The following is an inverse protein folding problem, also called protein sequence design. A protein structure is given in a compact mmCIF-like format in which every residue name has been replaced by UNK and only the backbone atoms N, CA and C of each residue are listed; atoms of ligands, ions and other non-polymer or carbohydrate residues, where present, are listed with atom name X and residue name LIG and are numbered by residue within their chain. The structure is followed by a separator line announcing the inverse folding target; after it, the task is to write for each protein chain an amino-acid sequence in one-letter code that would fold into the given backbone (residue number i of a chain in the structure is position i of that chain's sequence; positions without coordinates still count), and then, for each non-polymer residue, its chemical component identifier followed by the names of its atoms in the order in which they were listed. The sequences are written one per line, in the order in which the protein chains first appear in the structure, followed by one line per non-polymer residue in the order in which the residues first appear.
data_IF_810723198121
#
_entry.id   IF_810723198121
#
_cell.length_a   1.000
_cell.length_b   1.000
_cell.length_c   1.000
_cell.angle_alpha   90.00
_cell.angle_beta   90.00
_cell.angle_gamma   90.00
#
_symmetry.space_group_name_H-M   'P 1'
#
loop_
_entity.id
_entity.type
_entity.pdbx_description
1 polymer ?
#
# COMPACT_ATOMS: atom_id res chain seq x y z
N UNK A 1 -14.24 -6.24 -12.31
CA UNK A 1 -12.42 -6.68 -11.91
C UNK A 1 -11.68 -6.27 -12.47
N UNK A 2 -11.95 -5.62 -13.79
CA UNK A 2 -11.43 -5.74 -14.95
C UNK A 2 -9.91 -5.34 -15.35
N UNK A 3 -9.60 -4.65 -14.51
CA UNK A 3 -8.17 -3.88 -14.54
C UNK A 3 -6.95 -4.94 -14.68
N UNK A 4 -7.04 -5.47 -12.93
CA UNK A 4 -5.85 -6.28 -12.27
C UNK A 4 -6.13 -7.60 -13.13
N UNK A 5 -7.23 -8.45 -13.03
CA UNK A 5 -7.69 -9.48 -13.80
C UNK A 5 -6.44 -9.48 -14.93
N UNK A 6 -6.61 -9.05 -15.93
CA UNK A 6 -5.80 -9.42 -17.65
C UNK A 6 -4.51 -9.57 -17.00
N UNK A 7 -4.01 -8.47 -15.63
CA UNK A 7 -2.54 -8.39 -15.04
C UNK A 7 -2.39 -9.88 -14.33
N UNK A 8 -3.37 -10.92 -14.50
CA UNK A 8 -3.11 -12.23 -13.70
C UNK A 8 -2.98 -11.84 -12.30
N UNK A 9 -3.68 -11.29 -11.35
CA UNK A 9 -3.84 -10.93 -10.40
C UNK A 9 -5.52 -11.38 -10.13
N UNK A 10 -5.52 -12.09 -8.57
CA UNK A 10 -6.80 -12.41 -8.48
C UNK A 10 -6.99 -11.99 -6.72
N UNK A 11 -8.00 -12.01 -5.63
CA UNK A 11 -8.05 -12.31 -4.88
C UNK A 11 -6.92 -12.69 -4.00
N UNK A 12 -6.25 -12.14 -3.12
CA UNK A 12 -5.66 -12.89 -1.87
C UNK A 12 -6.03 -13.72 -0.98
N UNK A 13 -7.64 -13.63 -0.91
CA UNK A 13 -8.39 -14.10 0.33
C UNK A 13 -8.37 -15.47 -0.37
N UNK A 14 -8.42 -15.99 -2.12
CA UNK A 14 -8.17 -17.27 -2.63
C UNK A 14 -7.22 -17.98 -2.04
N UNK A 15 -6.00 -17.70 -1.58
CA UNK A 15 -4.58 -18.33 -0.98
C UNK A 15 -4.84 -18.28 0.51
N UNK A 16 -5.81 -17.81 1.62
CA UNK A 16 -6.01 -17.44 2.82
C UNK A 16 -4.92 -16.40 3.60
N UNK A 17 -4.72 -15.13 2.28
CA UNK A 17 -3.96 -14.39 2.51
C UNK A 17 -4.55 -13.53 2.84
N UNK A 18 -4.91 -12.17 4.17
CA UNK A 18 -5.32 -11.27 5.04
C UNK A 18 -4.82 -10.54 4.64
N UNK A 19 -4.55 -9.09 4.48
CA UNK A 19 -4.23 -7.78 4.94
C UNK A 19 -3.93 -7.57 6.79
N UNK A 20 -2.96 -7.07 6.88
CA UNK A 20 -2.91 -6.66 8.65
C UNK A 20 -3.52 -5.95 8.91
N UNK A 21 -4.15 -4.27 8.44
CA UNK A 21 -4.68 -3.66 8.93
C UNK A 21 -6.27 -4.01 8.47
N UNK A 22 -6.62 -5.10 8.12
CA UNK A 22 -8.15 -4.67 7.81
C UNK A 22 -9.01 -5.91 9.00
N UNK A 23 -9.91 -5.67 9.90
CA UNK A 23 -10.65 -6.68 10.20
C UNK A 23 -10.82 -7.65 10.10
N UNK A 24 -11.30 -8.67 10.48
CA UNK A 24 -11.77 -10.46 9.62
C UNK A 24 -13.12 -10.51 8.68
N UNK A 25 -13.75 -9.41 9.19
CA UNK A 25 -15.27 -9.62 8.75
C UNK A 25 -14.97 -8.48 7.27
N UNK A 26 -14.22 -7.95 7.35
CA UNK A 26 -13.87 -6.39 6.36
C UNK A 26 -13.86 -6.62 5.05
N UNK A 27 -14.75 -6.09 4.13
CA UNK A 27 -14.54 -5.96 2.63
C UNK A 27 -12.85 -5.65 2.38
N UNK A 28 -12.41 -7.38 1.83
CA UNK A 28 -10.97 -7.04 1.47
C UNK A 28 -10.87 -6.94 -0.43
N UNK A 29 -11.94 -6.94 -1.10
CA UNK A 29 -12.06 -6.21 -2.59
C UNK A 29 -10.62 -5.83 -2.65
N UNK A 30 -10.10 -5.28 -2.63
CA UNK A 30 -8.73 -4.08 -3.29
C UNK A 30 -7.83 -5.15 -2.69
N UNK A 31 -7.39 -5.91 -1.89
CA UNK A 31 -6.30 -6.59 -1.84
C UNK A 31 -6.11 -7.91 -3.42
N UNK A 32 -5.65 -7.70 -4.01
CA UNK A 32 -5.19 -8.65 -4.33
C UNK A 32 -3.92 -9.48 -4.65
N UNK A 33 -3.72 -10.84 -5.14
CA UNK A 33 -2.20 -11.76 -5.25
C UNK A 33 -1.87 -12.21 -6.29
N UNK A 34 -1.03 -12.12 -6.48
CA UNK A 34 -0.44 -12.70 -7.97
C UNK A 34 0.81 -13.76 -7.62
N UNK A 35 0.73 -15.10 -8.19
CA UNK A 35 1.98 -15.82 -7.80
C UNK A 35 3.22 -15.47 -8.62
N UNK A 36 4.32 -15.37 -8.46
CA UNK A 36 5.07 -15.31 -9.41
C UNK A 36 5.95 -16.52 -10.01
N UNK A 37 6.05 -17.68 -9.11
CA UNK A 37 6.23 -19.05 -9.56
C UNK A 37 4.94 -19.64 -9.28
N UNK A 38 4.96 -20.51 -9.95
CA UNK A 38 3.33 -21.59 -9.70
C UNK A 38 3.53 -22.16 -8.67
N UNK A 39 2.38 -21.86 -7.41
CA UNK A 39 2.78 -22.79 -6.84
C UNK A 39 3.52 -22.56 -5.50
N UNK A 40 4.31 -21.46 -5.30
CA UNK A 40 4.37 -20.87 -4.26
C UNK A 40 4.40 -20.28 -3.39
N UNK A 41 2.89 -20.39 -3.42
CA UNK A 41 1.67 -20.06 -2.12
C UNK A 41 1.31 -21.46 -1.74
N UNK A 42 1.19 -22.92 -2.10
CA UNK A 42 0.81 -23.61 -1.83
C UNK A 42 1.10 -24.04 -0.15
N UNK A 43 0.19 -24.17 0.60
CA UNK A 43 0.14 -24.61 1.86
C UNK A 43 0.46 -22.83 2.81
N UNK A 44 0.84 -21.93 1.97
CA UNK A 44 0.78 -20.62 2.50
C UNK A 44 -0.30 -20.07 3.25
N UNK A 45 -0.86 -19.33 4.62
CA UNK A 45 -2.28 -18.75 4.92
C UNK A 45 -1.81 -17.79 5.79
N UNK A 46 -2.14 -16.82 6.20
CA UNK A 46 -2.07 -15.80 7.24
C UNK A 46 -2.50 -14.47 6.57
N UNK A 47 -1.26 -13.42 7.50
CA UNK A 47 -1.66 -12.27 7.60
C UNK A 47 -0.47 -11.45 6.75
N UNK A 48 -0.56 -10.70 5.91
CA UNK A 48 0.18 -10.07 5.11
C UNK A 48 0.87 -8.88 5.58
N UNK A 49 2.05 -8.61 6.16
CA UNK A 49 2.61 -7.45 7.18
C UNK A 49 3.00 -6.86 6.29
N UNK A 50 3.59 -5.57 6.33
CA UNK A 50 4.39 -4.96 4.93
C UNK A 50 5.77 -5.35 5.93
N UNK A 51 7.21 -4.92 4.94
CA UNK A 51 8.25 -5.20 5.63
C UNK A 51 8.42 -3.92 6.45
N UNK A 52 9.16 -4.40 7.87
CA UNK A 52 9.60 -3.02 8.55
C UNK A 52 10.50 -2.02 7.90
N UNK A 53 11.42 -2.09 6.96
CA UNK A 53 11.85 -1.43 6.36
C UNK A 53 11.53 0.12 5.67
N UNK A 54 9.83 -0.32 5.55
CA UNK A 54 8.84 0.90 4.85
C UNK A 54 8.32 1.64 5.90
N UNK A 55 8.53 1.24 6.96
CA UNK A 55 8.08 1.95 7.96
C UNK A 55 9.24 2.84 8.74
N UNK A 56 9.28 4.22 9.11
CA UNK A 56 9.85 4.72 10.06
C UNK A 56 9.43 5.14 10.98
N UNK A 57 10.22 5.66 12.40
CA UNK A 57 10.06 5.87 13.73
C UNK A 57 9.27 7.30 12.93
N UNK A 58 7.84 7.99 13.57
CA UNK A 58 7.38 9.39 13.57
C UNK A 58 8.31 10.29 13.81
N UNK A 59 9.46 10.03 14.85
CA UNK A 59 10.28 10.94 15.48
C UNK A 59 11.43 11.34 14.90
N UNK A 60 11.97 10.29 13.49
CA UNK A 60 12.91 10.69 12.53
C UNK A 60 12.33 11.01 11.29
N UNK A 61 10.66 11.13 10.97
CA UNK A 61 9.76 11.89 9.71
C UNK A 61 10.18 13.47 10.59
N UNK A 62 9.64 13.50 11.98
CA UNK A 62 9.58 14.88 12.49
C UNK A 62 10.86 15.57 12.40
N UNK A 63 11.89 15.17 13.08
CA UNK A 63 13.10 15.30 12.83
C UNK A 63 13.57 15.66 11.12
N UNK A 64 13.50 14.41 10.33
CA UNK A 64 13.28 15.34 8.89
C UNK A 64 12.77 16.59 8.55
N UNK A 65 11.86 16.96 9.09
CA UNK A 65 10.87 17.77 8.23
C UNK A 65 10.92 18.83 8.79
N UNK A 66 12.06 18.89 9.83
CA UNK A 66 12.70 20.09 10.56
C UNK A 66 13.50 20.96 9.49
N UNK A 67 13.70 20.38 8.85
CA UNK A 67 15.21 20.78 7.85
C UNK A 67 14.65 21.65 6.45
N UNK A 68 13.45 21.06 6.28
CA UNK A 68 12.79 22.23 5.27
C UNK A 68 12.58 23.36 5.35
N UNK A 69 12.53 24.15 4.42
CA UNK A 69 12.90 25.64 4.71
C UNK A 69 10.94 26.15 4.95
N UNK A 70 10.63 27.24 5.24
CA UNK A 70 9.29 27.39 5.36
C UNK A 70 8.81 27.55 4.02
N UNK A 71 7.73 26.75 4.10
CA UNK A 71 6.93 27.07 2.26
C UNK A 71 6.21 28.01 2.20
N UNK A 72 7.22 28.99 1.21
CA UNK A 72 6.61 30.55 0.39
C UNK A 72 5.39 30.08 -0.10
N UNK A 73 4.29 30.67 -0.36
CA UNK A 73 3.25 30.60 -0.63
C UNK A 73 3.30 31.55 -2.37
N UNK A 74 4.06 30.75 -3.56
CA UNK A 74 3.76 31.74 -4.95
C UNK A 74 2.63 32.09 -5.41
N UNK A 75 2.82 32.65 -6.41
CA UNK A 75 1.87 33.19 -7.15
C UNK A 75 2.13 32.71 -8.26
N UNK A 76 2.08 31.71 -8.84
CA UNK A 76 2.86 31.52 -10.78
C UNK A 76 2.02 31.97 -11.70
N UNK A 77 2.41 32.37 -12.86
CA UNK A 77 1.69 32.37 -13.74
C UNK A 77 1.35 31.49 -14.32
N UNK A 78 -0.17 31.16 -14.48
CA UNK A 78 -1.15 29.84 -14.83
C UNK A 78 -1.93 29.12 -13.64
N UNK A 79 -1.21 29.39 -12.53
CA UNK A 79 -2.10 28.80 -11.40
C UNK A 79 -3.76 29.44 -11.30
N UNK A 80 -4.71 28.22 -11.13
CA UNK A 80 -6.45 28.40 -11.69
C UNK A 80 -6.91 29.83 -10.77
N UNK A 81 -6.63 29.57 -9.29
CA UNK A 81 -6.83 30.74 -8.27
C UNK A 81 -5.72 31.47 -7.83
N UNK A 82 -6.86 33.28 -8.20
CA UNK A 82 -6.28 34.23 -7.01
C UNK A 82 -6.52 34.04 -5.91
#
# INVERSE_FOLDING_TARGET
MDSYGHSGFGYASKFGIRYHDLPEDADASFFLCKELIPGYLDGITGVYQTPKGYYVEDADVEEFDKNFLPKEKLKLPGQIFE
#
